data_IF_031193641252
#
_entry.id   IF_031193641252
#
_cell.length_a   1.000
_cell.length_b   1.000
_cell.length_c   1.000
_cell.angle_alpha   90.00
_cell.angle_beta   90.00
_cell.angle_gamma   90.00
#
_symmetry.space_group_name_H-M   'P 1'
#
loop_
_entity.id
_entity.type
_entity.pdbx_description
1 polymer ?
#
# COMPACT_ATOMS: atom_id res chain seq x y z
N UNK A 1 10.51 -5.51 -10.76
CA UNK A 1 10.67 -4.37 -10.96
C UNK A 1 11.67 -4.01 -9.67
N UNK A 2 11.24 -4.61 -8.52
CA UNK A 2 11.99 -4.95 -7.10
C UNK A 2 11.97 -6.24 -6.85
N UNK A 3 12.73 -6.99 -5.52
CA UNK A 3 12.66 -7.71 -4.91
C UNK A 3 12.31 -7.60 -3.30
N UNK A 4 10.62 -8.56 -3.47
CA UNK A 4 10.15 -7.95 -1.98
C UNK A 4 10.47 -9.03 -1.09
N UNK A 5 9.43 -8.36 0.34
CA UNK A 5 10.46 -9.26 1.54
C UNK A 5 11.14 -10.84 1.52
N UNK A 6 12.71 -10.58 0.91
CA UNK A 6 13.55 -11.56 0.85
C UNK A 6 14.03 -12.37 1.82
N UNK A 7 13.41 -11.84 3.19
CA UNK A 7 13.70 -12.29 4.05
C UNK A 7 12.31 -12.12 5.29
N UNK A 8 12.33 -13.02 6.08
CA UNK A 8 11.30 -12.78 7.19
C UNK A 8 11.62 -11.15 7.48
N UNK A 9 10.30 -10.17 7.00
CA UNK A 9 10.32 -9.18 7.53
C UNK A 9 10.98 -8.96 9.00
N UNK A 10 10.71 -9.44 9.85
CA UNK A 10 11.46 -9.33 11.19
C UNK A 10 12.74 -9.09 11.33
N UNK A 11 13.67 -9.85 10.80
CA UNK A 11 14.96 -9.54 10.67
C UNK A 11 15.37 -8.82 9.40
N UNK A 12 15.57 -7.29 9.76
CA UNK A 12 16.18 -6.09 8.91
C UNK A 12 17.38 -6.63 8.86
N UNK A 13 18.03 -6.92 9.68
CA UNK A 13 19.58 -7.28 9.40
C UNK A 13 20.10 -8.04 8.42
N UNK A 14 19.36 -9.17 8.10
CA UNK A 14 19.29 -9.89 7.18
C UNK A 14 18.71 -9.08 5.45
N UNK A 15 17.68 -8.76 5.92
CA UNK A 15 17.54 -7.95 4.70
C UNK A 15 17.90 -6.69 4.53
N UNK A 16 18.73 -6.24 4.95
CA UNK A 16 19.72 -5.13 4.58
C UNK A 16 21.15 -5.74 3.97
N UNK A 17 21.52 -6.98 4.44
CA UNK A 17 22.54 -7.66 3.58
C UNK A 17 22.24 -8.15 2.05
N UNK A 18 21.13 -8.40 1.45
CA UNK A 18 20.30 -8.55 1.00
C UNK A 18 20.24 -7.10 -0.15
N UNK A 19 19.44 -6.43 0.37
CA UNK A 19 20.13 -5.20 -0.59
C UNK A 19 20.85 -4.30 -0.69
N UNK A 20 22.31 -4.34 0.34
CA UNK A 20 23.29 -4.23 -0.28
C UNK A 20 24.24 -5.15 -1.21
N UNK A 21 23.66 -6.64 -1.47
CA UNK A 21 24.68 -7.14 -2.23
C UNK A 21 23.91 -7.47 -3.74
N UNK A 22 22.27 -6.67 -3.68
CA UNK A 22 21.87 -6.63 -5.02
C UNK A 22 22.02 -5.55 -5.52
N UNK A 23 21.65 -5.60 -6.92
CA UNK A 23 21.89 -4.54 -7.82
C UNK A 23 20.22 -4.08 -8.32
N UNK A 24 19.45 -5.01 -8.05
CA UNK A 24 17.95 -5.14 -7.49
C UNK A 24 17.38 -4.74 -6.36
N UNK A 25 16.32 -3.70 -6.90
CA UNK A 25 15.86 -2.58 -5.50
C UNK A 25 15.30 -3.84 -4.87
N UNK A 26 15.55 -3.72 -3.53
CA UNK A 26 14.78 -4.60 -2.51
C UNK A 26 13.45 -3.61 -1.83
N UNK A 27 12.05 -4.58 -1.89
CA UNK A 27 10.87 -3.44 -1.37
C UNK A 27 10.84 -4.68 0.19
N UNK A 28 10.07 -3.39 1.45
CA UNK A 28 9.66 -4.06 2.07
C UNK A 28 8.91 -3.33 2.62
N UNK A 29 7.98 -3.93 4.13
CA UNK A 29 7.11 -2.93 4.63
C UNK A 29 5.71 -3.19 4.79
N UNK A 30 5.55 -4.27 3.66
CA UNK A 30 4.18 -4.62 3.77
C UNK A 30 3.14 -5.43 4.97
N UNK A 31 4.04 -5.99 5.61
CA UNK A 31 3.69 -6.73 7.37
C UNK A 31 4.01 -5.34 8.47
N UNK A 32 4.54 -4.29 7.64
CA UNK A 32 4.75 -3.67 8.96
C UNK A 32 3.72 -2.00 9.57
N UNK A 33 3.57 -2.12 11.22
CA UNK A 33 2.55 -1.39 11.19
C UNK A 33 2.76 -0.29 12.38
N UNK A 34 3.91 -0.37 12.98
CA UNK A 34 4.42 0.77 13.56
C UNK A 34 5.76 1.31 13.01
N UNK A 35 5.41 2.62 12.95
CA UNK A 35 5.94 3.87 12.84
C UNK A 35 7.25 3.95 12.97
N UNK A 36 8.08 2.95 14.38
CA UNK A 36 9.24 3.04 14.79
C UNK A 36 9.96 1.93 14.10
N UNK A 37 8.72 1.37 13.73
CA UNK A 37 9.78 -0.48 13.00
C UNK A 37 10.26 0.32 11.39
N UNK A 38 9.21 1.12 10.57
CA UNK A 38 9.46 2.18 9.83
C UNK A 38 10.53 2.70 9.61
N UNK A 39 10.42 3.31 10.23
CA UNK A 39 12.32 4.05 10.67
C UNK A 39 13.40 3.06 10.91
N UNK A 40 13.36 2.09 11.84
CA UNK A 40 14.37 1.35 12.11
C UNK A 40 14.94 0.14 10.41
N UNK A 41 13.45 -0.06 9.79
CA UNK A 41 13.85 -0.78 8.58
C UNK A 41 14.91 0.61 7.66
N UNK A 42 14.39 1.97 7.42
CA UNK A 42 15.27 3.08 6.54
C UNK A 42 16.61 2.94 7.35
N UNK A 43 16.45 3.42 8.34
CA UNK A 43 17.92 3.43 9.05
C UNK A 43 18.88 2.23 8.58
N UNK A 44 18.65 1.38 8.66
CA UNK A 44 19.37 -0.01 8.92
C UNK A 44 19.67 -0.08 7.01
N UNK A 45 18.91 0.77 6.47
CA UNK A 45 19.42 0.23 4.86
C UNK A 45 18.61 -0.95 4.60
N UNK A 46 17.73 -1.36 4.99
CA UNK A 46 17.11 -3.01 4.88
C UNK A 46 15.97 -2.84 3.66
N UNK A 47 15.97 -1.90 3.09
CA UNK A 47 14.73 -1.63 1.72
C UNK A 47 15.24 -0.29 0.88
N UNK A 48 15.06 -0.67 -0.32
CA UNK A 48 15.40 0.74 -1.03
C UNK A 48 14.05 1.17 -1.51
N UNK A 49 12.95 0.39 -1.36
CA UNK A 49 10.96 0.79 -1.52
C UNK A 49 10.52 0.62 -0.17
N UNK A 50 9.93 1.25 0.53
CA UNK A 50 8.69 1.28 1.50
C UNK A 50 7.14 0.67 1.12
N UNK A 51 6.97 -0.01 1.73
CA UNK A 51 5.39 -0.70 0.75
C UNK A 51 4.80 -0.49 2.38
N UNK A 52 3.92 0.91 2.58
CA UNK A 52 2.89 1.08 3.38
C UNK A 52 2.14 0.23 3.10
N UNK A 53 0.94 -0.36 4.01
CA UNK A 53 -0.52 -0.77 3.58
C UNK A 53 -1.39 0.54 4.50
N UNK A 54 -2.09 0.78 3.77
CA UNK A 54 -3.31 2.47 4.26
C UNK A 54 -3.70 1.62 5.72
N UNK A 55 -4.10 0.58 5.59
CA UNK A 55 -5.22 -0.45 6.39
C UNK A 55 -4.16 -0.80 7.46
N UNK A 56 -2.98 -1.44 6.92
CA UNK A 56 -2.17 -2.08 8.13
C UNK A 56 -1.73 -0.85 8.76
N UNK A 57 -0.90 0.01 8.66
CA UNK A 57 -0.33 1.02 8.99
C UNK A 57 -1.75 2.06 10.11
N UNK A 58 -2.27 1.55 9.94
CA UNK A 58 -3.55 2.81 10.91
C UNK A 58 -4.16 3.70 9.87
N UNK A 59 -4.10 4.10 8.53
CA UNK A 59 -5.21 4.94 7.88
C UNK A 59 -3.93 5.82 7.32
N UNK A 60 -4.69 6.57 6.74
CA UNK A 60 -4.02 8.19 5.79
C UNK A 60 -2.57 8.63 6.59
N UNK A 61 -3.13 8.87 7.68
CA UNK A 61 -2.02 10.14 8.43
C UNK A 61 -0.78 9.36 8.71
N UNK A 62 -0.98 7.81 9.10
CA UNK A 62 -0.11 7.27 9.88
C UNK A 62 0.77 7.22 8.74
N UNK A 63 0.31 6.22 7.18
CA UNK A 63 1.05 6.12 6.50
C UNK A 63 1.64 7.41 5.58
N UNK A 64 1.07 8.76 5.80
CA UNK A 64 1.38 9.97 5.47
C UNK A 64 2.98 10.19 5.94
N UNK A 65 2.65 9.83 7.75
CA UNK A 65 4.01 9.75 7.99
C UNK A 65 4.83 8.86 7.99
N UNK A 66 4.73 7.82 7.20
CA UNK A 66 5.62 6.60 6.69
C UNK A 66 6.25 7.04 5.46
N UNK A 67 5.48 7.91 4.67
CA UNK A 67 6.08 8.49 3.34
C UNK A 67 6.88 9.51 3.56
N UNK A 68 6.57 10.40 4.48
CA UNK A 68 7.42 11.49 4.79
C UNK A 68 8.92 11.32 5.42
N UNK A 69 8.59 9.88 6.21
CA UNK A 69 10.06 9.92 6.73
C UNK A 69 11.12 9.22 5.67
N UNK A 70 10.33 8.39 4.66
CA UNK A 70 10.67 7.99 3.22
C UNK A 70 11.50 8.55 2.48
N UNK A 71 10.45 9.70 2.35
CA UNK A 71 10.94 10.88 1.68
C UNK A 71 12.22 11.94 2.45
N UNK A 72 12.37 11.70 3.32
CA UNK A 72 13.81 12.13 4.11
C UNK A 72 14.91 11.71 4.17
N UNK A 73 14.78 10.01 3.08
CA UNK A 73 15.83 9.06 3.20
C UNK A 73 16.19 9.08 1.92
N UNK A 74 15.42 10.00 0.88
CA UNK A 74 15.44 9.68 -0.63
C UNK A 74 14.54 8.34 -1.33
N UNK A 75 13.87 7.36 -0.15
CA UNK A 75 12.96 6.33 -0.48
C UNK A 75 11.73 6.14 -1.20
N UNK A 76 11.62 5.76 -2.59
CA UNK A 76 10.14 5.80 -3.19
C UNK A 76 9.26 5.05 -2.09
N UNK A 77 8.46 4.95 -2.61
CA UNK A 77 6.59 4.81 -1.62
C UNK A 77 6.05 3.98 -2.89
N UNK A 78 5.78 2.26 -2.28
CA UNK A 78 4.82 1.97 -3.07
C UNK A 78 4.21 0.99 -2.25
N UNK A 79 2.84 1.25 -2.35
CA UNK A 79 1.90 0.79 -1.72
C UNK A 79 1.41 -0.38 -1.82
N UNK A 80 1.59 -0.87 -0.58
CA UNK A 80 1.30 -2.72 -0.64
C UNK A 80 -0.44 -2.51 -0.55
N UNK A 81 -1.09 -2.76 -1.70
CA UNK A 81 -2.51 -3.38 -1.66
C UNK A 81 -3.18 -4.40 -2.03
N UNK A 82 -3.53 -5.50 -1.08
CA UNK A 82 -4.26 -6.71 -1.15
C UNK A 82 -5.82 -6.66 -1.04
N UNK A 83 -6.30 -5.56 -0.93
CA UNK A 83 -7.73 -4.82 -0.57
C UNK A 83 -8.63 -4.78 -2.40
N UNK A 84 -9.72 -5.66 -2.29
CA UNK A 84 -10.16 -5.40 -3.28
C UNK A 84 -11.46 -4.39 -3.49
N UNK A 85 -12.03 -3.47 -2.67
CA UNK A 85 -12.84 -2.92 -2.13
C UNK A 85 -12.31 -1.69 -1.79
N UNK A 86 -12.92 -0.60 -0.76
CA UNK A 86 -13.08 0.51 0.19
C UNK A 86 -11.31 0.28 -0.01
N UNK A 87 -10.43 -0.58 0.63
CA UNK A 87 -9.13 -0.34 0.86
C UNK A 87 -8.26 -0.25 -0.81
N UNK A 88 -8.68 -0.18 -1.75
CA UNK A 88 -8.07 -0.06 -2.95
C UNK A 88 -8.29 1.29 -3.30
N UNK A 89 -9.54 1.72 -3.14
CA UNK A 89 -9.93 3.46 -3.41
C UNK A 89 -9.41 4.10 -2.19
N UNK A 90 -8.95 3.93 -1.04
CA UNK A 90 -8.10 4.43 0.14
C UNK A 90 -6.69 4.45 -0.42
N UNK A 91 -6.09 3.43 -0.98
CA UNK A 91 -4.86 3.57 -1.44
C UNK A 91 -4.60 4.52 -2.80
N UNK A 92 -5.66 4.51 -3.89
CA UNK A 92 -5.34 5.07 -4.66
C UNK A 92 -5.65 6.78 -4.11
N UNK A 93 -6.47 7.33 -3.37
CA UNK A 93 -6.44 8.51 -2.88
C UNK A 93 -4.69 8.73 -1.92
N UNK A 94 -4.59 7.94 -0.89
CA UNK A 94 -3.05 8.30 -0.47
C UNK A 94 -2.21 8.29 -1.92
N UNK A 95 -2.29 7.19 -2.82
CA UNK A 95 -0.92 7.41 -3.66
C UNK A 95 -0.99 8.84 -4.83
N UNK A 96 -2.39 9.11 -5.11
CA UNK A 96 -2.63 10.36 -5.95
C UNK A 96 -2.18 11.69 -5.29
N UNK A 97 -2.28 11.53 -3.51
CA UNK A 97 -1.82 12.94 -2.82
C UNK A 97 -0.70 12.78 -2.25
N UNK A 98 0.23 11.90 -2.66
CA UNK A 98 1.46 11.26 -2.09
C UNK A 98 2.82 11.38 -3.24
N UNK A 99 3.27 12.99 -3.30
CA UNK A 99 4.64 12.40 -4.65
C UNK A 99 5.67 11.45 -4.53
N UNK A 100 5.38 10.96 -3.18
CA UNK A 100 6.54 9.57 -2.90
C UNK A 100 6.41 8.34 -3.83
N UNK A 101 4.92 8.47 -4.03
CA UNK A 101 4.47 7.71 -5.03
C UNK A 101 4.79 7.31 -6.56
N UNK A 102 5.91 6.94 -6.62
CA UNK A 102 5.91 7.11 -8.20
C UNK A 102 6.24 5.99 -9.01
N UNK A 103 6.37 5.12 -8.31
CA UNK A 103 6.13 3.84 -9.25
C UNK A 103 4.87 3.14 -9.83
N UNK A 104 4.52 2.41 -10.35
CA UNK A 104 3.07 1.26 -10.38
C UNK A 104 2.81 1.04 -9.44
N UNK A 105 1.43 1.22 -8.46
CA UNK A 105 1.13 0.93 -7.10
C UNK A 105 0.72 -0.77 -7.49
N UNK A 106 0.45 -1.37 -6.88
CA UNK A 106 0.14 -2.57 -6.78
C UNK A 106 -2.19 -2.93 -6.44
N UNK A 107 -2.26 -3.39 -7.49
CA UNK A 107 -4.06 -3.65 -7.64
C UNK A 107 -4.32 -5.25 -7.41
N UNK A 108 -5.22 -5.41 -6.63
CA UNK A 108 -5.33 -6.90 -6.28
C UNK A 108 -5.94 -6.93 -7.70
N UNK A 109 -5.85 -8.09 -8.33
CA UNK A 109 -6.47 -8.90 -9.32
C UNK A 109 -7.52 -10.40 -8.89
N UNK A 110 -7.43 -10.52 -7.79
CA UNK A 110 -7.85 -11.76 -7.35
C UNK A 110 -9.61 -12.31 -7.04
N UNK A 111 -10.17 -13.20 -7.95
CA UNK A 111 -11.67 -12.71 -8.04
C UNK A 111 -12.03 -12.55 -6.39
N UNK A 112 -13.13 -11.74 -6.41
CA UNK A 112 -13.73 -11.50 -5.04
C UNK A 112 -15.24 -11.83 -5.26
N UNK A 113 -16.06 -12.94 -4.89
CA UNK A 113 -17.25 -12.91 -5.36
C UNK A 113 -18.46 -12.23 -5.01
N UNK A 114 -18.21 -10.97 -3.84
CA UNK A 114 -19.10 -9.71 -3.15
C UNK A 114 -18.67 -8.45 -3.41
N UNK A 115 -17.44 -8.55 -4.06
CA UNK A 115 -16.50 -6.74 -4.12
C UNK A 115 -17.92 -5.92 -4.55
N UNK A 116 -18.52 -6.21 -6.04
CA UNK A 116 -19.06 -5.61 -6.53
C UNK A 116 -20.11 -5.32 -6.19
N UNK A 117 -20.70 -6.17 -5.39
CA UNK A 117 -22.18 -6.17 -4.68
C UNK A 117 -22.12 -5.02 -3.52
N UNK A 118 -20.78 -5.21 -3.25
CA UNK A 118 -20.62 -4.97 -1.17
C UNK A 118 -20.40 -2.99 -1.33
N UNK A 119 -19.85 -2.73 -3.06
CA UNK A 119 -19.17 -1.30 -2.85
C UNK A 119 -19.94 -1.06 -4.33
N UNK A 120 -21.00 0.23 -4.90
CA UNK A 120 -21.05 0.98 -5.89
C UNK A 120 -19.87 1.41 -5.99
N UNK A 121 -19.39 1.85 -7.84
CA UNK A 121 -19.12 2.68 -8.10
C UNK A 121 -17.34 2.28 -8.30
N UNK A 122 -16.84 1.40 -7.81
CA UNK A 122 -15.11 0.51 -7.82
C UNK A 122 -15.12 0.78 -9.24
N UNK A 123 -13.82 2.26 -9.37
CA UNK A 123 -13.06 2.31 -10.32
C UNK A 123 -12.41 1.42 -10.96
N UNK A 124 -12.43 1.25 -12.24
CA UNK A 124 -11.65 0.09 -13.16
C UNK A 124 -10.59 0.76 -13.75
N UNK A 125 -9.67 -0.68 -13.95
CA UNK A 125 -8.27 -0.67 -14.39
C UNK A 125 -8.59 -0.02 -16.30
N UNK A 126 -7.94 1.09 -16.56
CA UNK A 126 -8.21 1.24 -17.82
C UNK A 126 -7.16 1.64 -18.47
N UNK A 127 -5.93 1.23 -19.47
CA UNK A 127 -4.77 1.16 -20.11
C UNK A 127 -3.92 0.94 -19.37
N UNK A 128 -4.06 0.34 -18.25
CA UNK A 128 -2.64 -0.07 -16.61
C UNK A 128 -2.79 1.32 -15.84
N UNK A 129 -4.16 2.23 -15.96
CA UNK A 129 -4.46 3.39 -14.96
C UNK A 129 -5.53 3.40 -13.95
N UNK A 130 -6.16 3.72 -13.43
CA UNK A 130 -7.21 4.12 -12.45
C UNK A 130 -7.48 5.71 -12.05
N UNK A 131 -8.57 5.62 -12.68
CA UNK A 131 -8.85 7.08 -11.91
C UNK A 131 -9.26 7.01 -10.96
N UNK A 132 -8.81 8.43 -10.03
CA UNK A 132 -9.27 8.66 -8.56
C UNK A 132 -10.77 9.30 -8.55
N UNK A 133 -11.76 8.63 -7.59
CA UNK A 133 -12.74 8.83 -7.76
C UNK A 133 -12.85 10.64 -6.92
N UNK A 134 -13.78 11.31 -7.34
CA UNK A 134 -13.71 12.71 -7.69
C UNK A 134 -15.35 13.26 -6.58
N UNK A 135 -15.94 12.02 -6.61
CA UNK A 135 -16.94 12.36 -5.85
C UNK A 135 -16.52 12.56 -3.49
N UNK A 136 -17.12 13.37 -2.98
CA UNK A 136 -16.50 13.77 -1.86
C UNK A 136 -16.22 12.40 -0.99
N UNK A 137 -15.55 12.14 -0.35
CA UNK A 137 -14.47 11.77 0.87
C UNK A 137 -13.85 10.42 0.05
N UNK A 138 -14.61 8.72 0.37
CA UNK A 138 -13.40 8.33 -1.03
C UNK A 138 -14.22 8.12 -2.41
N UNK A 139 -15.62 8.48 -2.19
CA UNK A 139 -15.71 8.39 -4.06
C UNK A 139 -16.69 7.24 -4.32
N UNK A 140 -17.15 6.18 -3.37
CA UNK A 140 -17.38 5.33 -3.37
C UNK A 140 -18.90 5.17 -2.59
N UNK A 141 -19.85 4.31 -2.94
CA UNK A 141 -21.03 3.83 -1.77
C UNK A 141 -20.88 2.11 -1.53
N UNK A 142 -21.20 2.05 -0.13
CA UNK A 142 -21.11 1.09 0.35
C UNK A 142 -22.91 0.74 0.30
N UNK A 143 -22.72 -1.17 0.17
CA UNK A 143 -24.50 -1.52 -0.42
C UNK A 143 -24.59 -2.46 1.27
N UNK A 144 -25.16 -1.12 1.79
CA UNK A 144 -25.73 -1.48 3.28
C UNK A 144 -26.42 -2.84 3.32
N UNK A 145 -27.38 -3.35 2.31
CA UNK A 145 -28.15 -4.02 2.16
C UNK A 145 -27.68 -5.73 2.37
N UNK A 146 -26.47 -5.67 1.52
CA UNK A 146 -25.59 -6.53 1.21
C UNK A 146 -24.48 -7.00 2.26
N UNK A 147 -24.11 -5.60 3.16
CA UNK A 147 -23.63 -5.44 4.48
C UNK A 147 -23.94 -6.35 5.60
N UNK A 148 -25.37 -5.95 5.47
CA UNK A 148 -26.42 -6.89 6.23
C UNK A 148 -26.87 -8.12 6.52
N UNK A 149 -26.81 -8.59 5.00
CA UNK A 149 -27.22 -9.85 4.55
C UNK A 149 -25.45 -10.83 4.66
N UNK A 150 -24.52 -10.28 4.82
CA UNK A 150 -23.19 -11.24 4.85
C UNK A 150 -22.87 -10.99 6.37
N UNK A 151 -23.38 -10.57 7.35
CA UNK A 151 -23.12 -10.01 8.71
C UNK A 151 -23.59 -11.25 9.86
N UNK A 152 -24.66 -11.69 9.18
CA UNK A 152 -25.38 -12.81 9.81
C UNK A 152 -24.59 -14.16 9.77
#
# INVERSE_FOLDING_TARGET
FHFEEPCPYTDLDANAKVAAALDMPVALGEQEWDLVRFREMMVKGACDIVQPDVIKVGGFLRCKKVAAMAEAFNIPVTLHNTQPTIGTVATLHFAASTPGCRYPQEFNIEPHPFAHRLVRDLPKVQDGCIAVPDAPGLGVTVNEEVVAELSQ
#
